data_IF_319707409091
#
_entry.id   IF_319707409091
#
_cell.length_a   1.000
_cell.length_b   1.000
_cell.length_c   1.000
_cell.angle_alpha   90.00
_cell.angle_beta   90.00
_cell.angle_gamma   90.00
#
_symmetry.space_group_name_H-M   'P 1'
#
loop_
_entity.id
_entity.type
_entity.pdbx_description
1 polymer ?
#
# COMPACT_ATOMS: atom_id res chain seq x y z
N UNK A 1 -52.75 37.29 30.35
CA UNK A 1 -52.83 36.37 29.06
C UNK A 1 -51.85 36.06 28.43
N UNK A 2 -51.63 34.59 28.05
CA UNK A 2 -51.51 33.52 27.59
C UNK A 2 -49.37 33.79 27.20
N UNK A 3 -48.54 32.99 28.38
CA UNK A 3 -48.18 31.44 28.02
C UNK A 3 -47.32 31.21 26.59
N UNK A 4 -45.93 31.36 26.78
CA UNK A 4 -45.46 30.15 26.50
C UNK A 4 -44.07 29.83 27.04
N UNK A 5 -44.14 28.62 27.16
CA UNK A 5 -43.07 27.58 28.29
C UNK A 5 -42.40 26.90 26.62
N UNK A 6 -41.34 27.19 26.45
CA UNK A 6 -40.36 26.57 25.85
C UNK A 6 -40.20 25.94 26.09
N UNK A 7 -39.51 24.93 26.87
CA UNK A 7 -38.78 23.74 27.02
C UNK A 7 -38.12 23.34 25.94
N UNK A 8 -36.74 23.84 25.39
CA UNK A 8 -36.08 22.45 24.50
C UNK A 8 -34.94 21.74 25.30
N UNK A 9 -35.68 20.63 25.61
CA UNK A 9 -34.53 19.51 25.80
C UNK A 9 -33.79 19.58 24.91
N UNK A 10 -32.07 20.48 24.30
CA UNK A 10 -31.01 20.20 23.70
C UNK A 10 -30.70 18.81 23.74
N UNK A 11 -31.09 17.41 23.56
CA UNK A 11 -31.28 16.38 23.66
C UNK A 11 -29.12 16.38 23.01
N UNK A 12 -27.93 15.66 23.91
CA UNK A 12 -27.21 15.12 23.79
C UNK A 12 -27.04 14.11 22.69
N UNK A 13 -26.52 14.73 21.18
CA UNK A 13 -26.20 13.80 20.00
C UNK A 13 -25.11 13.82 19.89
N UNK A 14 -24.50 12.80 20.73
CA UNK A 14 -23.02 11.87 21.25
C UNK A 14 -23.11 11.48 19.95
N UNK A 15 -22.33 12.07 18.62
CA UNK A 15 -21.83 11.41 17.61
C UNK A 15 -20.53 10.38 17.85
N UNK A 16 -20.84 8.88 17.82
CA UNK A 16 -20.13 8.34 18.00
C UNK A 16 -19.25 8.11 16.96
N UNK A 17 -18.02 8.89 16.76
CA UNK A 17 -17.21 8.58 15.58
C UNK A 17 -16.55 7.26 15.74
N UNK A 18 -17.80 6.48 15.06
CA UNK A 18 -17.11 4.75 14.66
C UNK A 18 -15.81 5.25 13.75
N UNK A 19 -14.74 5.35 14.22
CA UNK A 19 -12.88 5.48 13.46
C UNK A 19 -12.96 3.71 13.00
N UNK A 20 -13.59 3.34 11.71
CA UNK A 20 -13.24 1.88 11.33
C UNK A 20 -11.65 2.27 10.94
N UNK A 21 -10.87 1.21 12.09
CA UNK A 21 -9.61 1.52 11.70
C UNK A 21 -9.66 0.56 10.44
N UNK A 22 -8.98 1.00 9.18
CA UNK A 22 -8.45 0.37 8.05
C UNK A 22 -7.24 -0.39 8.31
N UNK A 23 -7.49 -1.81 8.42
CA UNK A 23 -6.51 -2.85 9.12
C UNK A 23 -5.35 -2.95 7.76
N UNK A 24 -4.53 -1.65 7.90
CA UNK A 24 -3.54 -1.80 7.01
C UNK A 24 -2.82 -2.77 7.23
N UNK A 25 -2.60 -3.53 6.15
CA UNK A 25 -2.04 -5.00 5.64
C UNK A 25 -0.19 -4.85 5.70
N UNK A 26 -0.44 -5.47 6.69
CA UNK A 26 1.21 -5.79 7.32
C UNK A 26 2.06 -7.12 7.09
N UNK A 27 2.66 -7.17 5.95
CA UNK A 27 3.49 -8.09 5.40
C UNK A 27 4.28 -9.23 6.46
N UNK A 28 4.51 -8.15 7.20
CA UNK A 28 6.05 -8.64 8.05
C UNK A 28 5.48 -9.25 9.53
N UNK A 29 4.17 -8.98 9.84
CA UNK A 29 3.31 -9.34 10.75
C UNK A 29 2.33 -10.49 10.53
N UNK A 30 2.09 -10.59 9.22
CA UNK A 30 1.51 -11.92 8.28
C UNK A 30 2.41 -13.10 8.52
N UNK A 31 3.89 -12.80 8.11
CA UNK A 31 4.61 -13.45 7.73
C UNK A 31 5.16 -14.11 9.13
N UNK A 32 5.53 -13.62 10.22
CA UNK A 32 5.73 -13.70 11.44
C UNK A 32 4.85 -14.67 11.89
N UNK A 33 3.60 -14.50 12.22
CA UNK A 33 1.90 -15.57 12.37
C UNK A 33 2.04 -16.35 11.61
N UNK A 34 2.26 -16.48 10.39
CA UNK A 34 1.98 -17.81 9.66
C UNK A 34 3.12 -18.66 9.80
N UNK A 35 4.02 -18.47 10.82
CA UNK A 35 5.57 -19.33 10.85
C UNK A 35 5.62 -19.04 12.12
N UNK A 36 5.00 -18.99 13.12
CA UNK A 36 5.23 -19.06 14.55
C UNK A 36 6.08 -20.20 15.29
N UNK A 37 5.64 -21.06 14.45
CA UNK A 37 5.87 -22.63 15.23
C UNK A 37 7.37 -23.42 14.21
N UNK A 38 7.77 -22.49 13.22
CA UNK A 38 8.89 -22.82 12.14
C UNK A 38 10.09 -22.07 12.64
N UNK A 39 11.29 -22.40 12.06
CA UNK A 39 12.40 -21.90 12.26
C UNK A 39 12.89 -20.63 11.88
N UNK A 40 13.43 -19.36 11.73
CA UNK A 40 13.55 -18.35 11.44
C UNK A 40 13.80 -18.12 9.63
N UNK A 41 14.19 -18.36 9.19
CA UNK A 41 14.25 -18.92 8.07
C UNK A 41 13.02 -19.06 7.15
N UNK A 42 12.13 -19.37 7.47
CA UNK A 42 10.84 -19.30 7.14
C UNK A 42 9.82 -17.87 7.21
N UNK A 43 10.33 -17.16 8.28
CA UNK A 43 9.80 -15.82 8.04
C UNK A 43 10.62 -15.08 6.78
N UNK A 44 11.77 -15.53 5.81
CA UNK A 44 12.10 -14.70 5.13
C UNK A 44 11.71 -15.78 3.88
N UNK A 45 11.63 -16.76 3.76
CA UNK A 45 10.87 -17.52 2.27
C UNK A 45 9.25 -16.57 2.24
N UNK A 46 8.66 -16.48 3.30
CA UNK A 46 7.20 -16.03 3.17
C UNK A 46 7.59 -14.57 2.79
N UNK A 47 7.89 -13.80 3.28
CA UNK A 47 8.50 -12.60 2.23
C UNK A 47 8.87 -12.82 1.31
N UNK A 48 9.54 -13.58 0.71
CA UNK A 48 10.05 -13.49 -0.70
C UNK A 48 8.90 -13.56 -1.56
N UNK A 49 8.28 -14.53 -1.19
CA UNK A 49 6.49 -15.23 -1.89
C UNK A 49 5.92 -14.01 -1.90
N UNK A 50 5.38 -13.26 -0.60
CA UNK A 50 4.98 -11.79 -0.86
C UNK A 50 5.31 -11.29 -1.59
N UNK A 51 6.35 -10.85 -1.67
CA UNK A 51 7.08 -9.48 -2.57
C UNK A 51 7.31 -10.65 -4.10
N UNK A 52 7.36 -11.58 -4.06
CA UNK A 52 6.63 -11.86 -6.08
C UNK A 52 5.58 -12.04 -6.16
N UNK A 53 4.85 -12.13 -5.42
CA UNK A 53 3.15 -11.82 -5.60
C UNK A 53 2.78 -10.48 -6.03
N UNK A 54 3.31 -9.34 -4.98
CA UNK A 54 3.19 -8.01 -5.17
C UNK A 54 4.04 -7.95 -6.04
N UNK A 55 4.90 -7.90 -6.44
CA UNK A 55 5.56 -7.45 -7.96
C UNK A 55 4.85 -8.01 -9.02
N UNK A 56 4.28 -9.42 -9.00
CA UNK A 56 3.14 -9.81 -10.18
C UNK A 56 2.35 -8.79 -10.22
N UNK A 57 1.24 -9.07 -8.89
CA UNK A 57 0.44 -7.77 -8.95
C UNK A 57 0.70 -6.35 -9.76
N UNK A 58 1.83 -5.56 -9.25
CA UNK A 58 1.93 -4.61 -9.81
C UNK A 58 2.36 -4.42 -11.58
N UNK A 59 3.28 -5.13 -11.57
CA UNK A 59 3.20 -5.39 -13.24
C UNK A 59 2.49 -5.43 -14.01
N UNK A 60 1.14 -6.62 -13.82
CA UNK A 60 -0.29 -6.24 -14.24
C UNK A 60 -0.81 -5.55 -14.36
N UNK A 61 -0.99 -4.49 -13.41
CA UNK A 61 -1.63 -3.12 -13.25
C UNK A 61 -0.92 -2.23 -13.87
N UNK A 62 0.21 -2.15 -14.02
CA UNK A 62 0.38 -1.59 -14.92
C UNK A 62 0.69 -1.75 -16.36
N UNK A 63 0.77 -2.70 -16.61
CA UNK A 63 0.10 -3.24 -17.71
C UNK A 63 -1.41 -3.09 -18.27
N UNK A 64 -2.15 -3.22 -17.66
CA UNK A 64 -3.26 -2.74 -18.09
C UNK A 64 -3.75 -1.09 -18.15
N UNK A 65 -2.68 -0.29 -16.92
CA UNK A 65 -2.49 0.97 -17.11
C UNK A 65 -2.22 1.70 -18.61
N UNK A 66 -1.57 0.60 -19.21
CA UNK A 66 -1.12 1.00 -20.20
C UNK A 66 -1.95 1.24 -21.04
N UNK A 67 -2.19 -0.89 -21.28
CA UNK A 67 -3.31 -1.09 -22.09
C UNK A 67 -4.42 0.04 -22.55
N UNK A 68 -5.01 0.85 -21.68
CA UNK A 68 -6.17 1.94 -21.17
C UNK A 68 -5.44 3.14 -21.66
N UNK A 69 -4.33 3.26 -21.72
CA UNK A 69 -4.01 4.68 -22.54
C UNK A 69 -4.12 4.36 -24.03
N UNK A 70 -3.30 2.81 -24.27
CA UNK A 70 -3.19 2.87 -25.56
C UNK A 70 -4.77 2.10 -26.41
N UNK A 71 -5.57 2.48 -25.91
CA UNK A 71 -6.78 1.93 -26.01
C UNK A 71 -7.95 3.18 -26.40
N UNK A 72 -6.71 4.40 -25.75
CA UNK A 72 -7.95 5.80 -25.87
C UNK A 72 -7.60 6.36 -26.99
N UNK A 73 -8.79 6.86 -27.64
CA UNK A 73 -8.73 7.81 -28.92
C UNK A 73 -8.11 9.09 -28.73
N UNK A 74 -7.27 9.36 -28.20
CA UNK A 74 -6.65 10.77 -27.53
C UNK A 74 -5.62 10.71 -28.26
N UNK A 75 -5.38 11.56 -28.90
CA UNK A 75 -3.86 11.95 -29.53
C UNK A 75 -2.60 12.52 -28.64
N UNK A 76 -2.92 12.25 -26.59
CA UNK A 76 -2.02 12.51 -26.55
C UNK A 76 -1.65 11.54 -25.55
N UNK A 77 -2.25 9.94 -25.79
CA UNK A 77 -1.91 8.84 -25.62
C UNK A 77 -0.28 8.30 -25.54
N UNK A 78 0.12 8.47 -26.63
CA UNK A 78 2.19 8.72 -26.50
C UNK A 78 2.60 9.41 -25.29
N UNK A 79 2.04 10.64 -24.94
CA UNK A 79 2.73 11.15 -24.30
C UNK A 79 2.40 10.95 -22.66
N UNK A 80 1.32 10.09 -22.60
CA UNK A 80 1.17 9.37 -21.59
C UNK A 80 1.28 8.56 -21.25
N UNK A 81 1.59 7.66 -21.91
CA UNK A 81 2.26 6.43 -21.85
C UNK A 81 3.67 6.23 -21.29
N UNK A 82 4.61 7.12 -21.81
CA UNK A 82 5.64 7.96 -21.96
C UNK A 82 6.04 8.17 -20.22
N UNK A 83 4.65 9.07 -19.96
CA UNK A 83 4.97 9.64 -18.54
C UNK A 83 4.92 8.75 -17.41
N UNK A 84 3.34 7.83 -17.66
CA UNK A 84 3.65 6.07 -17.17
C UNK A 84 5.38 5.60 -16.88
N UNK A 85 5.71 5.60 -18.24
CA UNK A 85 6.55 4.98 -18.35
C UNK A 85 7.95 5.01 -16.89
N UNK A 86 8.23 6.41 -17.01
CA UNK A 86 8.79 7.12 -16.86
C UNK A 86 8.71 7.49 -14.89
N UNK A 87 7.89 7.08 -14.55
CA UNK A 87 6.84 7.56 -13.47
C UNK A 87 7.04 6.32 -12.94
N UNK A 88 6.84 5.04 -13.56
CA UNK A 88 7.36 3.70 -12.68
C UNK A 88 8.42 3.23 -12.67
N UNK A 89 9.59 3.67 -13.65
CA UNK A 89 10.90 3.90 -13.38
C UNK A 89 11.60 4.45 -12.30
N UNK A 90 11.41 6.10 -12.12
CA UNK A 90 11.29 6.56 -10.62
C UNK A 90 10.55 6.11 -9.18
N UNK A 91 9.57 5.55 -9.84
CA UNK A 91 8.83 4.71 -8.46
C UNK A 91 9.81 3.26 -8.35
N UNK A 92 10.56 2.83 -8.77
CA UNK A 92 11.32 1.63 -8.53
C UNK A 92 12.79 2.06 -8.05
N UNK A 93 13.08 2.66 -8.08
CA UNK A 93 14.26 3.90 -7.75
C UNK A 93 13.57 4.30 -6.55
N UNK A 94 12.82 4.81 -6.33
CA UNK A 94 12.25 5.42 -4.73
C UNK A 94 12.43 3.94 -3.88
N UNK A 95 11.69 2.75 -4.02
CA UNK A 95 11.15 1.94 -3.42
C UNK A 95 12.27 1.33 -3.05
N UNK A 96 13.51 1.12 -3.91
CA UNK A 96 14.65 0.61 -3.78
C UNK A 96 15.24 1.57 -2.41
N UNK A 97 15.54 2.73 -2.63
CA UNK A 97 16.38 3.48 -1.64
C UNK A 97 15.36 3.41 -0.72
N UNK A 98 14.20 3.87 -0.48
CA UNK A 98 13.14 4.03 1.12
C UNK A 98 13.62 2.90 1.43
N UNK A 99 13.55 1.63 0.88
CA UNK A 99 13.55 0.13 1.58
C UNK A 99 14.94 0.00 2.14
N UNK A 100 15.80 0.27 0.83
CA UNK A 100 16.86 0.46 2.18
C UNK A 100 17.30 1.71 3.00
N UNK A 101 17.55 2.41 3.35
CA UNK A 101 17.05 3.35 4.44
C UNK A 101 16.19 2.75 5.68
N UNK A 102 15.29 1.86 5.20
CA UNK A 102 14.23 1.50 6.63
C UNK A 102 15.02 0.37 7.15
N UNK A 103 15.77 -0.61 6.26
CA UNK A 103 16.35 -1.35 6.92
C UNK A 103 17.45 -1.39 7.63
N UNK A 104 18.29 0.06 6.83
CA UNK A 104 20.00 0.56 7.65
C UNK A 104 19.42 0.93 9.05
N UNK A 105 18.39 1.54 9.14
CA UNK A 105 18.00 1.60 10.75
C UNK A 105 18.06 0.95 12.08
N UNK A 106 17.83 -0.57 11.21
CA UNK A 106 18.15 -1.83 11.94
C UNK A 106 19.36 -2.45 12.54
N UNK A 107 20.87 -1.39 11.49
CA UNK A 107 21.83 -2.00 11.42
C UNK A 107 22.46 -3.14 11.79
N UNK A 108 21.85 -4.06 10.20
CA UNK A 108 21.68 -5.04 10.13
C UNK A 108 21.36 -6.32 10.52
N UNK A 109 21.58 -7.64 10.54
CA UNK A 109 21.31 -8.61 10.92
C UNK A 109 19.94 -9.46 10.30
N UNK A 110 18.67 -10.26 10.81
CA UNK A 110 17.93 -10.59 9.32
C UNK A 110 16.72 -10.25 9.82
N UNK A 111 16.56 -9.20 11.02
CA UNK A 111 15.30 -8.40 11.24
C UNK A 111 15.66 -7.28 10.07
N UNK A 112 16.73 -6.35 9.98
CA UNK A 112 16.85 -5.48 8.79
C UNK A 112 16.69 -5.98 7.10
N UNK A 113 17.07 -7.14 7.10
CA UNK A 113 16.51 -8.59 5.98
C UNK A 113 14.93 -8.16 5.40
N UNK A 114 14.36 -8.34 6.80
CA UNK A 114 12.92 -8.86 6.78
C UNK A 114 12.14 -7.23 6.39
N UNK A 115 12.42 -6.76 7.28
CA UNK A 115 12.08 -4.76 7.15
C UNK A 115 11.98 -4.76 5.91
N UNK A 116 13.19 -4.63 5.00
CA UNK A 116 13.71 -4.34 3.44
C UNK A 116 12.76 -5.24 2.57
N UNK A 117 12.53 -6.42 2.74
CA UNK A 117 11.05 -6.81 1.89
C UNK A 117 9.58 -6.95 1.95
N UNK A 118 9.56 -6.19 3.29
CA UNK A 118 8.35 -5.89 4.36
C UNK A 118 7.87 -4.60 3.32
N UNK A 119 8.97 -3.97 3.29
CA UNK A 119 8.97 -2.24 2.73
C UNK A 119 8.57 -2.47 1.13
N UNK A 120 9.21 -3.20 0.64
CA UNK A 120 9.01 -3.34 -1.42
C UNK A 120 7.60 -4.14 -1.67
N UNK A 121 7.16 -5.52 -0.69
CA UNK A 121 5.71 -5.49 -0.70
C UNK A 121 4.86 -4.91 -0.84
N UNK A 122 4.71 -3.88 0.69
CA UNK A 122 3.88 -2.65 1.08
C UNK A 122 4.15 -1.37 -0.13
N UNK A 123 5.36 -0.81 -0.63
CA UNK A 123 5.65 -0.09 -2.25
C UNK A 123 4.71 -0.58 -2.94
N UNK A 124 4.88 -2.10 -3.56
CA UNK A 124 4.57 -2.56 -4.71
C UNK A 124 3.05 -2.36 -4.59
N UNK A 125 2.22 -2.27 -3.41
CA UNK A 125 1.15 -2.92 -2.81
C UNK A 125 0.31 -1.20 -2.99
N UNK A 126 0.98 -0.77 -2.48
CA UNK A 126 0.97 1.11 -2.86
C UNK A 126 0.92 1.71 -4.21
N UNK A 127 1.80 1.20 -4.74
CA UNK A 127 1.43 1.45 -6.19
C UNK A 127 0.55 0.89 -7.36
N UNK A 128 0.33 -0.41 -7.36
CA UNK A 128 -0.45 -1.46 -7.58
C UNK A 128 -1.82 -0.25 -7.22
N UNK A 129 -2.24 0.10 -5.99
CA UNK A 129 -3.26 0.57 -6.13
C UNK A 129 -3.53 2.17 -6.50
N UNK A 130 -2.45 2.98 -6.38
CA UNK A 130 -2.33 4.15 -7.10
C UNK A 130 -2.47 4.16 -8.59
N UNK A 131 -1.91 2.96 -9.35
CA UNK A 131 -2.52 2.55 -10.97
C UNK A 131 -4.13 2.50 -11.25
N UNK A 132 -4.28 1.90 -10.14
CA UNK A 132 -5.90 1.14 -10.27
C UNK A 132 -6.92 2.70 -10.36
N UNK A 133 -6.59 3.46 -9.75
CA UNK A 133 -7.27 4.56 -9.16
C UNK A 133 -7.16 5.32 -9.83
N UNK A 134 -6.30 5.72 -10.67
CA UNK A 134 -6.22 6.58 -12.05
C UNK A 134 -7.20 6.64 -13.32
#
# INVERSE_FOLDING_TARGET
MKISLFMIFCSLLTVSFFSSAQNKYDPLAKCYEVTANEPRTAVQACLLDELKLAEQQMNVIYDKSKSDLEDSDSVAAKSAIDALASSQQHFIQFRSAECQRQSALLMGGTGAGDVLLACEIKLNQWRAKTLLNN
#
